data_IF_145744072366
#
_entry.id   IF_145744072366
#
_cell.length_a   1.000
_cell.length_b   1.000
_cell.length_c   1.000
_cell.angle_alpha   90.00
_cell.angle_beta   90.00
_cell.angle_gamma   90.00
#
_symmetry.space_group_name_H-M   'P 1'
#
loop_
_entity.id
_entity.type
_entity.pdbx_description
1 polymer ?
#
# COMPACT_ATOMS: atom_id res chain seq x y z
N UNK A 1 89.56 -27.68 17.11
CA UNK A 1 89.30 -26.84 18.01
C UNK A 1 88.75 -25.72 17.88
N UNK A 2 87.56 -25.54 16.97
CA UNK A 2 86.44 -24.46 17.26
C UNK A 2 86.64 -23.50 16.31
N UNK A 3 85.61 -23.43 15.91
CA UNK A 3 84.74 -22.38 15.15
C UNK A 3 85.15 -21.28 14.14
N UNK A 4 84.57 -21.43 13.15
CA UNK A 4 83.08 -20.89 12.75
C UNK A 4 83.53 -19.25 12.23
N UNK A 5 82.88 -19.01 11.26
CA UNK A 5 82.26 -18.21 10.31
C UNK A 5 82.06 -16.51 10.67
N UNK A 6 81.85 -15.85 10.03
CA UNK A 6 81.25 -14.59 9.33
C UNK A 6 82.22 -14.12 8.25
N UNK A 7 81.38 -14.23 7.02
CA UNK A 7 80.74 -12.62 6.38
C UNK A 7 80.02 -13.21 5.13
N UNK A 8 78.34 -12.92 4.97
CA UNK A 8 78.21 -13.63 3.81
C UNK A 8 78.20 -12.68 2.71
N UNK A 9 79.06 -13.17 1.58
CA UNK A 9 78.54 -12.47 0.02
C UNK A 9 77.90 -12.49 -0.38
N UNK A 10 77.06 -11.87 -0.83
CA UNK A 10 75.99 -11.64 -2.25
C UNK A 10 75.77 -12.57 -2.71
N UNK A 11 74.39 -12.56 -2.34
CA UNK A 11 73.23 -12.19 -3.06
C UNK A 11 72.56 -13.23 -4.03
N UNK A 12 71.16 -13.47 -4.23
CA UNK A 12 70.35 -14.00 -5.48
C UNK A 12 69.17 -13.78 -4.59
N UNK A 13 68.32 -12.74 -5.14
CA UNK A 13 67.09 -12.73 -5.20
C UNK A 13 66.36 -13.88 -5.84
N UNK A 14 65.56 -14.46 -4.79
CA UNK A 14 64.60 -15.67 -5.57
C UNK A 14 63.18 -14.93 -5.23
N UNK A 15 62.81 -14.35 -6.06
CA UNK A 15 60.82 -13.90 -6.37
C UNK A 15 60.62 -15.08 -6.46
N UNK A 16 59.50 -15.57 -5.63
CA UNK A 16 58.78 -16.55 -5.30
C UNK A 16 57.08 -16.29 -5.69
N UNK A 17 56.81 -16.28 -7.22
CA UNK A 17 55.54 -15.53 -7.28
C UNK A 17 54.80 -17.11 -6.71
N UNK A 18 54.26 -16.64 -5.67
CA UNK A 18 53.19 -17.24 -5.49
C UNK A 18 51.91 -17.46 -6.21
N UNK A 19 51.85 -18.27 -7.13
CA UNK A 19 50.19 -17.75 -7.77
C UNK A 19 49.43 -18.80 -6.68
N UNK A 20 48.71 -17.75 -5.87
CA UNK A 20 47.77 -18.19 -4.94
C UNK A 20 46.60 -17.91 -5.85
N UNK A 21 46.38 -19.27 -6.98
CA UNK A 21 44.89 -19.35 -7.29
C UNK A 21 43.82 -18.96 -6.15
N UNK A 22 43.15 -17.86 -6.73
CA UNK A 22 42.06 -17.54 -6.05
C UNK A 22 41.49 -18.77 -6.24
N UNK A 23 40.95 -19.64 -6.08
CA UNK A 23 39.67 -20.53 -5.55
C UNK A 23 38.83 -19.86 -5.82
N UNK A 24 38.44 -19.02 -7.27
CA UNK A 24 37.15 -19.12 -7.37
C UNK A 24 36.21 -19.89 -7.10
N UNK A 25 35.73 -20.35 -5.76
CA UNK A 25 34.65 -20.97 -5.21
C UNK A 25 33.81 -20.56 -6.32
N UNK A 26 33.18 -21.45 -7.53
CA UNK A 26 31.76 -20.90 -7.99
C UNK A 26 30.54 -21.42 -6.51
N UNK A 27 30.55 -20.14 -5.91
CA UNK A 27 29.10 -20.04 -5.38
C UNK A 27 28.41 -19.63 -6.82
N UNK A 28 28.31 -20.90 -7.17
CA UNK A 28 26.39 -20.48 -8.13
C UNK A 28 25.76 -20.65 -6.81
N UNK A 29 25.55 -19.05 -5.82
CA UNK A 29 24.91 -19.11 -4.90
C UNK A 29 23.35 -18.42 -6.06
N UNK A 30 22.73 -19.54 -5.53
CA UNK A 30 21.83 -19.88 -6.16
C UNK A 30 20.65 -18.54 -6.32
N UNK A 31 20.88 -17.59 -6.42
CA UNK A 31 20.26 -16.06 -6.62
C UNK A 31 19.15 -16.42 -6.48
N UNK A 32 17.67 -16.06 -5.77
CA UNK A 32 16.79 -15.89 -5.92
C UNK A 32 16.16 -14.75 -6.85
N UNK A 33 15.71 -15.09 -8.09
CA UNK A 33 15.07 -13.85 -8.97
C UNK A 33 13.54 -13.90 -8.87
N UNK A 34 12.67 -14.95 -8.23
CA UNK A 34 11.61 -14.87 -7.83
C UNK A 34 10.97 -14.77 -6.29
N UNK A 35 10.51 -14.37 -6.02
CA UNK A 35 10.26 -14.62 -4.48
C UNK A 35 8.45 -14.74 -4.32
N UNK A 36 7.75 -15.31 -3.49
CA UNK A 36 6.81 -15.57 -3.06
C UNK A 36 6.71 -15.22 -1.95
N UNK A 37 4.87 -13.77 -1.99
CA UNK A 37 4.67 -13.34 -0.23
C UNK A 37 4.45 -14.84 0.47
N UNK A 38 4.98 -14.42 1.88
CA UNK A 38 4.56 -15.19 2.71
C UNK A 38 3.56 -14.89 3.90
N UNK A 39 3.70 -13.34 4.14
CA UNK A 39 2.64 -12.46 4.53
C UNK A 39 3.04 -10.91 4.77
N UNK A 40 1.89 -10.31 5.41
CA UNK A 40 2.36 -8.65 5.89
C UNK A 40 1.86 -8.62 7.12
N UNK A 41 2.45 -7.71 7.64
CA UNK A 41 2.24 -7.22 9.09
C UNK A 41 2.69 -5.83 9.27
N UNK A 42 1.25 -5.13 9.85
CA UNK A 42 1.22 -3.63 10.06
C UNK A 42 1.42 -3.01 11.02
N UNK A 43 1.97 -1.54 11.27
CA UNK A 43 1.74 -1.10 12.39
C UNK A 43 1.81 0.59 11.80
N UNK A 44 1.13 1.52 13.04
CA UNK A 44 0.95 2.50 12.78
C UNK A 44 1.74 3.64 13.73
N UNK A 45 3.21 3.81 13.53
CA UNK A 45 4.50 3.74 13.94
C UNK A 45 4.08 5.55 13.98
N UNK A 46 5.10 6.18 14.76
CA UNK A 46 5.08 7.69 15.20
C UNK A 46 4.77 8.41 14.08
N UNK A 47 4.95 8.80 12.61
CA UNK A 47 4.95 9.49 11.70
C UNK A 47 4.17 8.86 10.17
N UNK A 48 3.43 7.64 10.98
CA UNK A 48 2.28 7.50 10.36
C UNK A 48 1.05 7.90 11.16
N UNK A 49 -0.28 8.41 10.08
CA UNK A 49 -1.46 9.02 10.52
C UNK A 49 -2.04 8.63 9.67
N UNK A 50 -3.69 9.20 10.38
CA UNK A 50 -5.25 9.01 9.54
C UNK A 50 -5.12 10.56 9.71
N UNK A 51 -5.61 11.25 8.77
CA UNK A 51 -6.58 12.77 8.20
C UNK A 51 -7.83 12.50 7.97
N UNK A 52 -8.73 13.28 8.47
CA UNK A 52 -10.13 13.01 7.23
C UNK A 52 -10.32 14.48 7.42
N UNK A 53 -10.79 14.87 6.21
CA UNK A 53 -11.29 16.35 5.43
C UNK A 53 -12.87 16.29 4.91
N UNK A 54 -13.56 17.01 5.06
CA UNK A 54 -14.48 17.12 4.73
C UNK A 54 -15.04 17.94 3.21
N UNK A 55 -14.94 17.23 2.23
CA UNK A 55 -15.71 17.56 0.89
C UNK A 55 -17.50 17.87 0.79
N UNK A 56 -17.54 19.34 0.46
CA UNK A 56 -19.01 19.45 -0.24
C UNK A 56 -19.14 18.68 -1.76
N UNK A 57 -20.09 18.27 -0.96
CA UNK A 57 -20.53 17.77 -3.31
C UNK A 57 -21.57 18.50 -3.84
N UNK A 58 -21.70 18.85 -5.15
CA UNK A 58 -21.86 19.89 -5.61
C UNK A 58 -23.81 19.96 -5.26
N UNK A 59 -24.41 20.62 -5.43
CA UNK A 59 -25.97 20.52 -4.52
C UNK A 59 -26.69 20.11 -6.05
N UNK A 60 -27.57 19.33 -6.30
CA UNK A 60 -28.49 18.46 -7.04
C UNK A 60 -29.87 18.82 -6.49
N UNK A 61 -30.42 19.24 -7.91
CA UNK A 61 -32.06 19.63 -7.76
C UNK A 61 -32.79 18.42 -8.63
N UNK A 62 -33.50 18.24 -8.06
CA UNK A 62 -35.14 17.00 -8.53
C UNK A 62 -36.70 17.37 -8.53
N UNK A 63 -36.60 17.29 -9.78
CA UNK A 63 -37.94 18.01 -9.76
C UNK A 63 -38.82 16.88 -10.71
N UNK A 64 -40.22 16.86 -9.58
CA UNK A 64 -41.38 16.42 -10.09
C UNK A 64 -42.34 16.86 -10.45
N UNK A 65 -42.35 17.51 -11.59
CA UNK A 65 -43.70 17.84 -12.64
C UNK A 65 -44.98 17.52 -13.07
N UNK A 66 -45.20 15.80 -12.51
CA UNK A 66 -46.15 14.86 -12.59
C UNK A 66 -46.91 15.16 -11.56
N UNK A 67 -48.24 14.21 -11.69
CA UNK A 67 -49.21 13.94 -10.63
C UNK A 67 -48.87 12.76 -9.93
N UNK A 68 -47.64 11.98 -10.31
CA UNK A 68 -47.42 10.41 -9.17
C UNK A 68 -45.99 11.16 -8.76
N UNK A 69 -45.61 9.97 -7.47
CA UNK A 69 -45.08 10.19 -6.46
C UNK A 69 -43.77 9.69 -7.44
N UNK A 70 -42.59 10.25 -7.71
CA UNK A 70 -41.33 9.49 -8.17
C UNK A 70 -40.20 9.38 -7.22
N UNK A 71 -38.99 8.37 -7.43
CA UNK A 71 -38.01 8.10 -6.39
C UNK A 71 -36.82 8.05 -7.19
N UNK A 72 -35.45 9.19 -6.25
CA UNK A 72 -34.15 9.11 -6.94
C UNK A 72 -33.48 8.41 -6.30
N UNK A 73 -32.78 7.55 -6.12
CA UNK A 73 -31.62 7.11 -5.45
C UNK A 73 -29.88 7.60 -6.12
N UNK A 74 -29.23 8.14 -4.29
CA UNK A 74 -28.33 9.20 -4.25
C UNK A 74 -27.01 8.19 -3.91
N UNK A 75 -25.97 8.30 -4.65
CA UNK A 75 -24.71 8.04 -3.43
C UNK A 75 -23.79 9.07 -3.91
N UNK A 76 -23.45 10.07 -2.26
CA UNK A 76 -22.57 11.07 -2.60
C UNK A 76 -21.03 10.99 -3.00
N UNK A 77 -21.20 9.20 -2.56
CA UNK A 77 -19.44 9.03 -2.80
C UNK A 77 -19.26 8.01 -3.88
N UNK A 78 -20.70 7.52 -4.80
CA UNK A 78 -19.93 6.84 -5.93
C UNK A 78 -18.95 7.14 -6.94
N UNK A 79 -18.66 8.45 -7.04
CA UNK A 79 -17.85 8.69 -8.34
C UNK A 79 -17.10 9.22 -7.27
N UNK A 80 -16.15 8.24 -6.09
CA UNK A 80 -14.98 8.58 -5.82
C UNK A 80 -14.46 7.19 -5.65
N UNK A 81 -13.01 6.90 -6.44
CA UNK A 81 -12.34 5.67 -6.56
C UNK A 81 -11.03 6.19 -4.52
N UNK A 82 -11.02 5.09 -4.31
CA UNK A 82 -10.25 4.64 -3.19
C UNK A 82 -8.88 4.65 -3.80
N UNK A 83 -7.68 4.76 -2.95
CA UNK A 83 -6.40 4.73 -3.28
C UNK A 83 -5.94 3.51 -2.72
N UNK A 84 -4.66 3.24 -3.21
CA UNK A 84 -3.67 2.55 -2.41
C UNK A 84 -2.74 2.34 -3.37
N UNK A 85 -1.08 2.84 -2.36
CA UNK A 85 0.19 2.84 -3.32
C UNK A 85 1.32 2.03 -1.73
N UNK A 86 2.39 1.65 -2.69
CA UNK A 86 3.19 1.31 -1.54
C UNK A 86 4.47 1.93 -1.70
N UNK A 87 5.11 1.98 -0.59
CA UNK A 87 6.79 2.49 -0.85
C UNK A 87 7.50 2.21 -0.26
N UNK A 88 8.71 1.76 -0.36
CA UNK A 88 9.90 0.84 0.03
C UNK A 88 10.92 1.20 1.13
N UNK A 89 11.63 1.36 2.24
CA UNK A 89 12.64 1.86 2.91
C UNK A 89 14.17 1.54 1.78
N UNK A 90 14.21 0.57 1.02
CA UNK A 90 15.73 0.39 0.79
C UNK A 90 15.50 -0.63 -0.82
N UNK A 91 15.89 0.43 -1.30
CA UNK A 91 15.81 -0.14 -3.05
C UNK A 91 16.46 -1.53 -3.62
N UNK A 92 16.89 -2.22 -2.96
CA UNK A 92 17.66 -3.32 -2.83
C UNK A 92 16.47 -4.49 -3.04
N UNK A 93 15.11 -3.99 -2.21
CA UNK A 93 13.88 -4.88 -2.23
C UNK A 93 13.29 -4.32 -3.30
N UNK A 94 13.94 -3.57 -4.92
CA UNK A 94 12.72 -3.06 -5.75
C UNK A 94 12.47 -4.69 -6.65
N UNK A 95 13.31 -6.18 -6.33
CA UNK A 95 12.50 -7.19 -7.43
C UNK A 95 11.80 -7.47 -6.91
N UNK A 96 11.51 -8.06 -5.87
CA UNK A 96 9.81 -8.82 -4.91
C UNK A 96 8.98 -7.73 -5.43
N UNK A 97 8.88 -6.17 -5.14
CA UNK A 97 7.65 -5.73 -5.35
C UNK A 97 7.04 -5.28 -6.73
N UNK A 98 8.32 -5.77 -8.09
CA UNK A 98 8.09 -5.23 -9.19
C UNK A 98 7.66 -7.00 -9.85
N UNK A 99 7.38 -7.68 -9.10
CA UNK A 99 6.93 -8.85 -9.94
C UNK A 99 5.06 -8.90 -9.94
N UNK A 100 4.61 -9.77 -10.59
CA UNK A 100 2.61 -9.85 -11.07
C UNK A 100 2.92 -9.76 -8.96
N UNK A 101 1.84 -8.78 -9.21
CA UNK A 101 0.94 -8.33 -7.59
C UNK A 101 0.74 -9.13 -7.05
N UNK A 102 1.36 -9.24 -5.36
CA UNK A 102 0.44 -10.29 -4.65
C UNK A 102 -0.72 -9.12 -4.13
N UNK A 103 -1.89 -9.94 -3.82
CA UNK A 103 -3.02 -9.45 -3.22
C UNK A 103 -2.74 -9.70 -1.47
N UNK A 104 -2.68 -8.08 -1.12
CA UNK A 104 -2.78 -7.89 0.68
C UNK A 104 -4.01 -7.21 0.98
N UNK A 105 -4.43 -7.83 2.15
CA UNK A 105 -5.67 -7.04 3.19
C UNK A 105 -4.56 -5.49 3.67
N UNK A 106 -5.84 -4.37 3.20
CA UNK A 106 -4.76 -3.06 3.71
C UNK A 106 -5.55 -2.62 4.96
N UNK A 107 -5.17 -1.76 5.70
CA UNK A 107 -5.40 -0.55 6.69
C UNK A 107 -6.62 -0.05 5.73
N UNK A 108 -8.06 0.61 6.87
CA UNK A 108 -8.93 1.42 6.71
C UNK A 108 -8.48 2.65 7.98
N UNK A 109 -7.68 2.60 8.60
CA UNK A 109 -7.51 3.53 8.98
C UNK A 109 -8.66 3.28 11.00
N UNK A 110 -9.41 2.76 10.74
CA UNK A 110 -10.31 2.25 11.85
C UNK A 110 -9.03 1.52 12.95
N UNK A 111 -8.83 0.92 12.61
CA UNK A 111 -7.47 0.13 13.82
C UNK A 111 -6.43 0.62 14.06
N UNK A 112 -5.93 1.24 15.27
CA UNK A 112 -4.64 1.86 15.21
C UNK A 112 -3.85 0.85 16.55
N UNK A 113 -2.82 0.52 16.02
CA UNK A 113 -1.88 -0.50 16.59
C UNK A 113 -0.76 0.25 16.17
N UNK A 114 0.56 0.13 17.66
CA UNK A 114 1.40 0.65 17.75
C UNK A 114 2.53 -1.02 17.59
N UNK A 115 2.43 -1.78 17.71
CA UNK A 115 3.14 -3.27 17.26
C UNK A 115 2.59 -4.05 15.82
N UNK A 116 3.55 -4.66 15.21
CA UNK A 116 3.07 -5.21 13.88
C UNK A 116 2.12 -6.42 13.91
N UNK A 117 1.35 -5.96 13.61
CA UNK A 117 0.11 -7.36 13.72
C UNK A 117 -0.51 -7.57 12.29
N UNK A 118 -0.63 -8.94 11.90
CA UNK A 118 -1.59 -9.14 10.42
C UNK A 118 -3.13 -9.05 10.68
N UNK A 119 -3.24 -8.45 9.53
CA UNK A 119 -4.65 -8.03 9.66
C UNK A 119 -5.46 -9.03 8.67
N UNK A 120 -6.76 -9.26 8.76
CA UNK A 120 -7.47 -9.94 8.00
C UNK A 120 -8.66 -9.11 7.21
N UNK A 121 -8.90 -8.01 7.74
CA UNK A 121 -10.40 -7.34 7.10
C UNK A 121 -9.34 -5.67 6.79
N UNK A 122 -10.82 -5.08 6.10
CA UNK A 122 -10.16 -4.15 4.68
C UNK A 122 -9.96 -4.65 3.83
N UNK A 123 -9.83 -3.54 2.65
CA UNK A 123 -10.01 -3.54 1.35
C UNK A 123 -8.53 -4.75 0.58
N UNK A 124 -9.04 -5.60 -0.11
CA UNK A 124 -7.70 -6.90 -0.99
C UNK A 124 -7.19 -5.86 -1.90
N UNK A 125 -6.02 -5.75 -1.89
CA UNK A 125 -5.58 -4.50 -2.78
C UNK A 125 -4.26 -5.23 -3.70
N UNK A 126 -3.50 -5.00 -4.58
CA UNK A 126 -2.10 -5.44 -5.39
C UNK A 126 -1.06 -4.31 -4.13
N UNK A 127 -0.53 -5.18 -4.14
CA UNK A 127 1.03 -4.95 -3.57
C UNK A 127 1.97 -4.58 -4.67
N UNK A 128 1.83 -3.13 -5.27
CA UNK A 128 2.47 -2.68 -5.92
C UNK A 128 3.01 -0.77 -5.68
N UNK A 129 3.96 -0.97 -6.16
CA UNK A 129 4.68 0.66 -6.19
C UNK A 129 3.68 1.71 -6.77
N UNK A 130 2.81 0.99 -7.92
CA UNK A 130 1.92 2.19 -8.76
C UNK A 130 0.44 2.00 -7.50
N UNK A 131 0.36 3.10 -8.04
CA UNK A 131 -1.17 4.21 -7.47
C UNK A 131 -2.10 2.96 -8.06
N UNK A 132 -3.15 2.20 -7.14
CA UNK A 132 -4.04 1.27 -7.41
C UNK A 132 -5.46 1.84 -7.24
N UNK A 133 -6.15 2.33 -8.06
CA UNK A 133 -7.44 2.60 -8.18
C UNK A 133 -8.63 1.22 -7.72
N UNK A 134 -9.55 1.59 -6.99
CA UNK A 134 -10.59 0.78 -6.66
C UNK A 134 -12.22 1.29 -6.29
N UNK A 135 -13.19 0.90 -6.50
CA UNK A 135 -14.05 1.24 -6.18
C UNK A 135 -14.62 0.72 -3.96
N UNK A 136 -14.97 1.84 -3.61
CA UNK A 136 -15.20 1.74 -2.58
C UNK A 136 -16.09 0.83 -2.46
N UNK A 137 -15.48 0.03 -0.55
CA UNK A 137 -16.86 -1.16 -0.64
C UNK A 137 -17.86 -0.75 0.41
N UNK A 138 -17.75 0.38 0.71
CA UNK A 138 -18.71 0.97 2.19
C UNK A 138 -19.93 2.36 1.02
N UNK A 139 -20.56 2.18 -0.20
CA UNK A 139 -21.12 2.63 -0.75
C UNK A 139 -22.87 2.85 0.29
N UNK A 140 -23.23 3.88 0.38
CA UNK A 140 -24.62 3.86 0.98
C UNK A 140 -25.49 4.66 0.21
N UNK A 141 -26.53 4.24 -0.85
CA UNK A 141 -27.64 4.39 -1.76
C UNK A 141 -28.45 5.19 -1.00
N UNK A 142 -29.20 6.08 -0.93
CA UNK A 142 -30.24 7.20 -0.23
C UNK A 142 -30.99 6.82 -0.88
N UNK A 143 -32.27 6.11 -1.23
CA UNK A 143 -33.53 6.40 -2.23
C UNK A 143 -34.86 7.50 -1.21
N UNK A 144 -34.55 8.43 -2.11
CA UNK A 144 -35.82 9.37 -1.75
C UNK A 144 -36.99 9.19 -2.59
N UNK A 145 -38.09 9.65 -1.97
CA UNK A 145 -39.66 9.95 -2.45
C UNK A 145 -39.85 11.10 -3.17
N UNK A 146 -40.06 11.92 -4.11
CA UNK A 146 -40.81 12.86 -4.36
C UNK A 146 -42.04 13.02 -4.74
N UNK A 147 -42.82 13.64 -3.64
CA UNK A 147 -44.45 13.97 -4.30
C UNK A 147 -44.74 14.79 -5.57
N UNK A 148 -46.48 14.61 -5.95
CA UNK A 148 -46.85 14.88 -7.30
C UNK A 148 -46.20 17.10 -7.38
N UNK A 149 -45.40 17.44 -8.44
CA UNK A 149 -45.42 18.96 -8.16
C UNK A 149 -44.87 19.38 -7.11
N UNK A 150 -43.37 18.59 -7.01
CA UNK A 150 -42.43 19.32 -5.61
C UNK A 150 -41.10 19.15 -6.63
N UNK A 151 -40.03 20.11 -6.09
CA UNK A 151 -38.81 19.92 -6.19
C UNK A 151 -37.83 19.65 -4.87
N UNK A 152 -37.02 18.43 -5.33
CA UNK A 152 -35.91 18.20 -4.10
C UNK A 152 -34.90 18.74 -4.42
N UNK A 153 -34.54 20.02 -3.44
CA UNK A 153 -32.81 20.26 -3.10
C UNK A 153 -32.17 19.24 -2.32
N UNK A 154 -31.44 18.91 -3.00
CA UNK A 154 -30.42 17.52 -2.06
C UNK A 154 -28.61 18.52 -2.10
N UNK A 155 -28.46 18.55 -0.58
CA UNK A 155 -27.08 18.28 -0.18
C UNK A 155 -26.50 17.66 0.27
N UNK A 156 -25.07 17.02 -0.09
CA UNK A 156 -24.23 16.11 0.99
C UNK A 156 -22.91 16.45 1.34
N UNK A 157 -22.26 15.59 2.06
CA UNK A 157 -20.44 15.48 2.36
C UNK A 157 -20.48 14.24 2.29
N UNK A 158 -18.66 14.45 1.68
CA UNK A 158 -18.17 12.81 1.66
C UNK A 158 -16.91 12.99 2.29
N UNK A 159 -16.93 12.13 3.39
CA UNK A 159 -15.29 12.42 4.42
C UNK A 159 -14.27 11.59 3.34
N UNK A 160 -13.04 12.00 2.94
CA UNK A 160 -11.88 11.81 2.58
C UNK A 160 -10.91 11.36 3.87
N UNK A 161 -11.06 10.18 3.85
CA UNK A 161 -9.92 9.81 5.04
C UNK A 161 -8.47 9.27 3.84
N UNK A 162 -7.07 9.94 4.56
CA UNK A 162 -6.03 9.31 3.96
C UNK A 162 -5.46 8.85 5.43
N UNK A 163 -4.82 7.51 4.75
CA UNK A 163 -3.79 6.55 5.81
C UNK A 163 -2.63 7.18 5.60
N UNK A 164 -1.46 6.71 6.39
CA UNK A 164 -0.28 6.13 5.91
C UNK A 164 -0.10 5.35 6.79
N UNK A 165 0.51 3.99 6.55
CA UNK A 165 1.40 2.84 7.86
C UNK A 165 2.38 2.32 7.48
N UNK A 166 2.66 1.79 8.16
CA UNK A 166 4.23 1.28 7.83
C UNK A 166 4.01 -0.49 7.99
N UNK A 167 4.40 -1.23 6.76
CA UNK A 167 4.40 -2.45 6.81
C UNK A 167 5.80 -3.18 6.79
N UNK A 168 5.56 -4.52 7.11
CA UNK A 168 6.94 -5.44 7.19
C UNK A 168 6.16 -6.93 6.41
N UNK A 169 6.72 -7.08 5.43
CA UNK A 169 6.33 -7.96 4.39
C UNK A 169 7.33 -8.92 4.71
N UNK A 170 7.14 -10.14 4.09
CA UNK A 170 8.04 -11.28 4.16
C UNK A 170 7.87 -12.19 3.20
N UNK A 171 9.55 -12.64 2.26
CA UNK A 171 8.92 -13.49 1.16
C UNK A 171 9.95 -14.58 1.37
N UNK A 172 9.11 -15.49 0.74
CA UNK A 172 10.71 -16.63 0.37
C UNK A 172 10.90 -16.63 -0.98
N UNK A 173 12.37 -16.68 -0.95
CA UNK A 173 12.91 -17.23 -2.29
C UNK A 173 12.93 -18.40 -3.03
N UNK A 174 12.35 -18.30 -4.46
CA UNK A 174 11.51 -19.42 -4.91
C UNK A 174 12.58 -20.77 -5.06
N UNK A 175 14.31 -20.41 -5.21
CA UNK A 175 15.01 -21.60 -5.40
C UNK A 175 15.93 -21.98 -3.79
N UNK A 176 16.13 -20.98 -3.32
CA UNK A 176 16.72 -21.04 -1.96
C UNK A 176 15.93 -21.64 -0.63
N UNK A 177 14.71 -21.08 -0.63
CA UNK A 177 13.42 -21.08 0.18
C UNK A 177 13.94 -20.32 1.61
N UNK A 178 14.60 -19.32 1.41
CA UNK A 178 15.69 -18.20 2.13
C UNK A 178 14.45 -17.34 2.07
N UNK A 179 13.96 -17.09 3.34
CA UNK A 179 12.84 -15.94 4.21
C UNK A 179 13.27 -14.59 4.01
N UNK A 180 12.91 -13.68 3.09
CA UNK A 180 13.48 -11.92 3.34
C UNK A 180 12.33 -11.40 4.21
N UNK A 181 12.88 -10.56 4.80
CA UNK A 181 11.92 -9.44 5.27
C UNK A 181 12.15 -8.08 4.65
N UNK A 182 11.12 -7.68 4.17
CA UNK A 182 11.08 -6.13 3.32
C UNK A 182 10.42 -4.91 4.54
N UNK A 183 10.43 -3.78 4.63
CA UNK A 183 9.93 -3.10 5.15
C UNK A 183 9.46 -1.78 4.82
N UNK A 184 8.41 -0.91 4.74
CA UNK A 184 8.17 0.33 3.73
C UNK A 184 6.89 0.99 4.41
N UNK A 185 6.49 1.96 3.73
CA UNK A 185 5.18 2.29 3.85
C UNK A 185 4.29 2.28 2.93
N UNK A 186 2.75 2.26 3.25
CA UNK A 186 1.84 2.28 2.50
C UNK A 186 0.50 3.42 2.51
N UNK A 187 0.17 3.97 1.82
CA UNK A 187 -0.79 5.34 1.60
C UNK A 187 -2.21 4.45 1.26
N UNK A 188 -2.95 4.73 1.74
CA UNK A 188 -4.18 4.62 1.68
C UNK A 188 -5.62 6.17 1.52
N UNK A 189 -6.07 5.85 0.51
CA UNK A 189 -7.09 6.77 0.51
C UNK A 189 -8.68 6.47 0.35
N UNK A 190 -9.39 6.58 1.26
CA UNK A 190 -10.72 6.40 1.34
C UNK A 190 -12.13 7.36 1.34
N UNK A 191 -12.94 6.74 0.52
CA UNK A 191 -14.12 7.89 0.61
C UNK A 191 -15.54 7.42 1.47
N UNK A 192 -16.08 8.46 2.15
CA UNK A 192 -17.58 7.62 2.71
C UNK A 192 -18.73 8.80 2.76
N UNK A 193 -19.91 8.14 2.65
CA UNK A 193 -20.89 9.61 2.92
C UNK A 193 -20.42 10.23 4.77
N UNK A 194 -20.70 10.72 4.53
CA UNK A 194 -20.93 11.84 6.13
C UNK A 194 -22.56 12.27 6.15
N UNK A 195 -23.16 13.41 5.65
CA UNK A 195 -24.43 13.93 5.92
C UNK A 195 -24.83 14.23 4.54
N UNK A 196 -26.18 14.21 4.63
CA UNK A 196 -27.18 14.51 3.19
C UNK A 196 -28.61 15.32 4.38
N UNK A 197 -28.77 16.73 3.39
CA UNK A 197 -29.48 17.43 3.95
C UNK A 197 -30.54 17.70 2.51
N UNK A 198 -32.08 17.34 3.24
CA UNK A 198 -32.51 17.46 2.18
C UNK A 198 -33.82 18.26 2.47
N UNK A 199 -34.52 19.04 1.00
CA UNK A 199 -35.07 19.95 1.26
C UNK A 199 -36.60 19.27 0.38
N UNK A 200 -37.59 19.55 0.75
CA UNK A 200 -38.71 19.45 -0.51
C UNK A 200 -39.57 20.95 -0.64
N UNK A 201 -39.47 21.33 -1.80
CA UNK A 201 -40.37 22.41 -1.87
C UNK A 201 -41.82 22.22 -3.04
N UNK A 202 -43.01 22.91 -2.59
CA UNK A 202 -43.60 22.31 -3.78
C UNK A 202 -43.56 23.78 -5.03
N UNK A 203 -43.48 23.09 -5.90
CA UNK A 203 -43.67 23.94 -7.50
C UNK A 203 -45.23 24.78 -7.36
N UNK A 204 -45.06 26.28 -7.30
CA UNK A 204 -45.84 27.48 -7.63
C UNK A 204 -46.55 26.87 -9.42
#
# INVERSE_FOLDING_TARGET
>A
MTQIKEFLRRGLFTVIVLCSAAACSNNDENEDTNYTLDGIQWAMLNDDKVEETVINIMPEIYENASSSTISVTIDPAMDYEQLSQFYYDDSKFFQPLNQTPNEVNVLTGELVFNDFRYVSEGPVVPFTLEEYAYPPDNHIEETLTIPPYHTLYYNATVIKREVTATYRAYFIGNNSNERIEITGKWKGTFYRNDKSLIRLEKME
#
